data_IF_762211935376
#
_entry.id   IF_762211935376
#
_cell.length_a   1.000
_cell.length_b   1.000
_cell.length_c   1.000
_cell.angle_alpha   90.00
_cell.angle_beta   90.00
_cell.angle_gamma   90.00
#
_symmetry.space_group_name_H-M   'P 1'
#
loop_
_entity.id
_entity.type
_entity.pdbx_description
1 polymer ?
#
# COMPACT_ATOMS: atom_id res chain seq x y z
N UNK A 1 13.66 11.09 9.40
CA UNK A 1 12.88 11.11 8.00
C UNK A 1 12.14 12.35 8.31
N UNK A 2 11.09 13.07 7.28
CA UNK A 2 10.59 14.11 7.17
C UNK A 2 8.79 13.42 7.03
N UNK A 3 7.91 13.66 7.31
CA UNK A 3 6.17 13.19 7.14
C UNK A 3 5.84 14.10 5.48
N UNK A 4 5.59 13.66 5.13
CA UNK A 4 4.75 14.04 3.54
C UNK A 4 3.32 14.67 3.90
N UNK A 5 2.46 13.78 4.38
CA UNK A 5 1.31 13.34 4.60
C UNK A 5 1.06 11.97 4.16
N UNK A 6 -0.41 11.78 3.93
CA UNK A 6 -0.98 10.15 3.95
C UNK A 6 -1.91 10.73 2.29
N UNK A 7 -2.13 9.12 1.67
CA UNK A 7 -2.63 8.99 0.97
C UNK A 7 -3.72 7.98 1.13
N UNK A 8 -5.13 8.23 0.96
CA UNK A 8 -6.01 7.26 1.49
C UNK A 8 -7.16 7.27 0.51
N UNK A 9 -7.59 6.30 0.10
CA UNK A 9 -9.01 5.84 -0.32
C UNK A 9 -8.93 4.82 -1.05
N UNK A 10 -9.72 4.05 -1.91
CA UNK A 10 -10.55 2.47 -2.17
C UNK A 10 -9.53 2.41 -3.72
N UNK A 11 -9.48 0.91 -3.65
CA UNK A 11 -8.44 0.68 -4.91
C UNK A 11 -8.82 -0.82 -5.15
N UNK A 12 -7.96 -1.83 -6.00
CA UNK A 12 -8.39 -3.09 -6.51
C UNK A 12 -6.61 -3.51 -6.26
N UNK A 13 -6.08 -4.53 -5.59
CA UNK A 13 -4.98 -5.44 -5.17
C UNK A 13 -4.88 -6.26 -6.33
N UNK A 14 -3.92 -6.49 -7.13
CA UNK A 14 -3.39 -6.87 -8.20
C UNK A 14 -2.08 -7.64 -7.80
N UNK A 15 -1.85 -8.81 -8.65
CA UNK A 15 -0.36 -9.22 -9.14
C UNK A 15 -0.43 -8.84 -9.76
N UNK A 16 1.17 -8.83 -10.20
CA UNK A 16 2.20 -8.50 -11.40
C UNK A 16 1.13 -8.91 -12.55
N UNK A 17 1.06 -10.21 -12.84
CA UNK A 17 0.24 -11.76 -13.52
C UNK A 17 -1.55 -10.97 -13.93
N UNK A 18 -1.43 -9.84 -12.94
CA UNK A 18 -3.19 -9.20 -13.92
C UNK A 18 -3.89 -9.92 -12.79
N UNK A 19 -3.35 -10.69 -11.77
CA UNK A 19 -4.49 -11.50 -11.04
C UNK A 19 -5.28 -10.37 -10.15
N UNK A 20 -6.55 -10.38 -10.34
CA UNK A 20 -6.78 -9.28 -9.10
C UNK A 20 -7.65 -10.29 -7.33
N UNK A 21 -7.07 -9.77 -6.80
CA UNK A 21 -7.44 -10.24 -5.38
C UNK A 21 -8.72 -9.53 -4.62
N UNK A 22 -8.56 -8.28 -5.29
CA UNK A 22 -10.23 -7.90 -4.61
C UNK A 22 -9.71 -6.50 -4.55
N UNK A 23 -11.17 -5.87 -4.05
CA UNK A 23 -11.24 -4.42 -3.54
C UNK A 23 -10.66 -4.22 -2.21
N UNK A 24 -9.81 -3.36 -1.91
CA UNK A 24 -9.13 -2.35 -0.48
C UNK A 24 -9.02 -1.26 -0.20
N UNK A 25 -9.15 -1.10 0.92
CA UNK A 25 -9.04 0.62 1.38
C UNK A 25 -8.14 0.33 2.02
N UNK A 26 -7.37 1.23 1.69
CA UNK A 26 -5.50 2.08 2.08
C UNK A 26 -5.26 3.22 2.75
N UNK A 27 -4.91 3.21 3.48
CA UNK A 27 -4.19 4.52 4.16
C UNK A 27 -2.64 4.28 4.08
N UNK A 28 -2.05 5.42 3.54
CA UNK A 28 -0.57 4.99 3.23
C UNK A 28 0.56 6.49 3.86
N UNK A 29 0.89 6.31 4.51
CA UNK A 29 2.07 7.67 4.85
C UNK A 29 3.17 7.74 3.75
N UNK A 30 3.48 8.80 3.90
CA UNK A 30 4.62 9.27 3.12
C UNK A 30 5.77 9.82 3.71
N UNK A 31 7.04 9.52 3.63
CA UNK A 31 7.80 10.17 4.28
C UNK A 31 9.20 10.54 3.07
N UNK A 32 10.10 11.48 3.47
CA UNK A 32 11.59 11.44 2.77
C UNK A 32 12.56 11.04 3.90
N UNK A 33 13.30 9.92 3.08
CA UNK A 33 14.47 9.43 3.97
C UNK A 33 15.57 10.44 4.31
N UNK A 34 17.00 10.14 4.85
CA UNK A 34 17.50 10.69 4.70
C UNK A 34 18.70 11.07 3.59
N UNK A 35 17.90 9.90 2.80
CA UNK A 35 18.64 9.54 1.34
C UNK A 35 18.34 10.66 0.48
N UNK A 36 16.99 11.18 0.74
CA UNK A 36 15.87 12.55 0.06
C UNK A 36 14.93 11.38 -0.64
N UNK A 37 14.87 10.37 -1.00
CA UNK A 37 13.75 9.24 -1.54
C UNK A 37 12.55 9.40 -0.77
N UNK A 38 11.75 9.51 -1.44
CA UNK A 38 10.48 9.19 -0.93
C UNK A 38 9.87 7.74 -0.46
N UNK A 39 9.70 7.67 0.54
CA UNK A 39 9.30 6.09 0.89
C UNK A 39 7.99 6.16 1.48
N UNK A 40 7.58 5.09 1.58
CA UNK A 40 6.21 4.94 1.52
C UNK A 40 5.59 3.74 2.46
N UNK A 41 5.02 3.29 3.78
CA UNK A 41 4.27 2.63 4.42
C UNK A 41 2.56 2.94 5.09
N UNK A 42 1.92 1.98 5.09
CA UNK A 42 0.48 2.39 5.57
C UNK A 42 0.01 0.67 5.90
N UNK A 43 -0.87 0.86 5.88
CA UNK A 43 -2.53 -0.38 6.27
C UNK A 43 -3.09 -0.45 4.94
N UNK A 44 -3.29 -1.68 4.52
CA UNK A 44 -4.46 -2.32 3.49
C UNK A 44 -5.65 -2.81 4.20
N UNK A 45 -6.71 -2.59 3.96
CA UNK A 45 -8.06 -3.50 4.20
C UNK A 45 -8.78 -3.65 3.34
N UNK A 46 -9.13 -5.23 3.36
CA UNK A 46 -9.85 -6.24 2.26
C UNK A 46 -10.27 -7.27 3.34
N UNK A 47 -11.16 -8.45 3.03
CA UNK A 47 -11.92 -9.05 3.09
C UNK A 47 -10.88 -10.03 3.72
N UNK A 48 -10.68 -11.16 5.14
CA UNK A 48 -9.51 -11.77 5.37
C UNK A 48 -9.09 -13.10 4.59
N UNK A 49 -10.04 -13.57 3.96
CA UNK A 49 -9.81 -14.87 2.52
C UNK A 49 -8.72 -14.03 1.61
N UNK A 50 -9.41 -12.97 0.79
CA UNK A 50 -8.39 -12.11 0.23
C UNK A 50 -7.15 -11.88 0.37
N UNK A 51 -7.31 -11.34 1.71
CA UNK A 51 -6.03 -10.68 2.43
C UNK A 51 -4.75 -12.23 1.88
N UNK A 52 -5.60 -13.38 2.76
CA UNK A 52 -4.79 -14.61 3.15
C UNK A 52 -3.79 -14.95 1.39
N UNK A 53 -4.96 -14.89 0.39
CA UNK A 53 -4.26 -14.91 -0.73
C UNK A 53 -3.25 -14.24 -1.90
N UNK A 54 -3.44 -12.96 -0.87
CA UNK A 54 -2.43 -12.06 -1.36
C UNK A 54 -1.41 -12.22 -0.25
N UNK A 55 -1.22 -12.56 1.08
CA UNK A 55 -0.18 -12.37 1.96
C UNK A 55 1.35 -13.70 1.54
N UNK A 56 2.01 -13.13 1.55
CA UNK A 56 3.62 -13.76 1.43
C UNK A 56 3.83 -12.96 -0.01
N UNK A 57 3.00 -12.49 -1.06
CA UNK A 57 3.32 -12.10 -2.33
C UNK A 57 4.29 -11.21 -2.17
N UNK A 58 5.41 -10.73 -3.43
CA UNK A 58 5.93 -10.22 -3.65
C UNK A 58 5.93 -9.12 -4.59
N UNK A 59 4.89 -9.64 -5.81
CA UNK A 59 4.45 -8.67 -6.78
C UNK A 59 3.07 -8.11 -6.81
N UNK A 60 3.04 -7.68 -5.47
CA UNK A 60 1.50 -7.10 -5.58
C UNK A 60 2.00 -5.62 -5.74
N UNK A 61 0.57 -4.99 -6.95
CA UNK A 61 0.15 -3.83 -7.34
C UNK A 61 -1.32 -3.62 -6.41
N UNK A 62 -1.00 -2.08 -5.82
CA UNK A 62 -2.31 -1.04 -5.25
C UNK A 62 -2.51 -0.49 -6.76
N UNK A 63 -3.66 -0.98 -7.49
CA UNK A 63 -4.33 0.43 -8.38
C UNK A 63 -5.19 0.98 -7.52
N UNK A 64 -4.96 2.14 -7.36
CA UNK A 64 -5.86 3.06 -6.67
C UNK A 64 -7.09 3.70 -7.47
N UNK A 65 -8.26 3.88 -7.45
CA UNK A 65 -9.16 4.76 -8.08
C UNK A 65 -8.70 5.95 -8.76
N UNK A 66 -7.81 7.04 -7.84
CA UNK A 66 -7.00 7.92 -8.72
C UNK A 66 -6.07 7.75 -9.35
N UNK A 67 -5.94 6.50 -10.26
CA UNK A 67 -5.00 6.27 -11.03
C UNK A 67 -3.44 6.17 -10.91
N UNK A 68 -3.29 5.95 -10.06
CA UNK A 68 -1.73 5.81 -9.03
C UNK A 68 -1.91 4.04 -9.36
N UNK A 69 -0.29 3.49 -9.72
CA UNK A 69 -0.34 2.15 -9.62
C UNK A 69 0.96 1.63 -8.65
N UNK A 70 1.03 1.17 -7.17
CA UNK A 70 1.74 1.51 -5.66
C UNK A 70 2.26 -0.02 -6.19
N UNK A 71 3.30 -0.28 -6.06
CA UNK A 71 4.06 -1.71 -5.83
C UNK A 71 4.12 -2.25 -3.91
N UNK A 72 3.87 -2.72 -3.71
CA UNK A 72 3.95 -3.20 -2.12
C UNK A 72 4.63 -4.26 -2.01
N UNK A 73 4.85 -4.76 -0.60
CA UNK A 73 5.33 -5.66 0.13
C UNK A 73 4.40 -5.79 1.37
N UNK A 74 4.22 -6.67 1.84
CA UNK A 74 3.06 -6.81 3.55
C UNK A 74 4.88 -6.91 4.18
N UNK A 75 4.39 -6.37 5.40
CA UNK A 75 5.79 -5.91 5.99
C UNK A 75 5.69 -6.62 7.60
N UNK A 76 5.43 -8.18 7.01
CA UNK A 76 5.79 -9.13 7.63
C UNK A 76 4.97 -9.58 9.19
N UNK A 77 4.41 -8.11 9.43
CA UNK A 77 3.24 -8.39 10.86
C UNK A 77 1.64 -8.48 9.87
N UNK A 78 1.31 -9.42 10.13
CA UNK A 78 0.18 -9.50 9.59
C UNK A 78 -0.65 -9.05 11.43
N UNK A 79 -1.65 -8.20 11.41
CA UNK A 79 -2.52 -7.88 12.23
C UNK A 79 -3.41 -9.22 12.43
N UNK A 80 -3.20 -9.94 13.91
CA UNK A 80 -4.44 -10.67 13.88
C UNK A 80 -5.17 -11.27 13.16
N UNK A 81 -4.69 -13.32 13.29
CA UNK A 81 -5.91 -13.94 12.27
C UNK A 81 -7.11 -13.50 12.26
N UNK A 82 -7.57 -13.18 10.92
CA UNK A 82 -8.94 -12.94 11.11
C UNK A 82 -9.17 -11.46 10.89
N UNK A 83 -7.62 -10.84 11.33
CA UNK A 83 -8.41 -9.15 11.10
C UNK A 83 -7.90 -9.02 9.44
N UNK A 84 -8.75 -8.44 8.58
CA UNK A 84 -8.70 -7.78 7.20
C UNK A 84 -8.00 -6.79 7.16
N UNK A 85 -7.02 -6.18 8.00
CA UNK A 85 -6.06 -5.42 7.81
C UNK A 85 -4.42 -6.11 7.93
N UNK A 86 -3.13 -5.57 6.94
CA UNK A 86 -2.16 -5.60 7.35
C UNK A 86 -1.50 -4.43 6.89
N UNK A 87 -0.65 -4.46 7.57
CA UNK A 87 0.77 -3.73 7.22
C UNK A 87 1.62 -3.54 5.53
N UNK A 88 1.75 -2.70 5.21
CA UNK A 88 2.02 -3.01 3.66
C UNK A 88 3.32 -1.79 3.29
N UNK A 89 4.30 -2.14 3.07
CA UNK A 89 5.68 -0.98 2.62
C UNK A 89 5.64 -0.69 0.84
N UNK A 90 5.65 0.27 0.63
CA UNK A 90 5.50 0.74 -1.00
C UNK A 90 6.83 0.30 -1.35
N UNK A 91 7.27 -0.71 -2.09
CA UNK A 91 8.47 -0.74 -2.93
C UNK A 91 8.88 0.47 -3.81
N UNK A 92 7.72 0.67 -4.80
CA UNK A 92 7.55 1.77 -5.98
C UNK A 92 5.84 2.80 -6.32
N UNK A 93 6.39 3.63 -6.96
CA UNK A 93 5.02 3.92 -7.92
C UNK A 93 4.38 5.15 -6.59
N UNK A 94 5.47 5.75 -6.01
CA UNK A 94 4.66 6.57 -4.97
C UNK A 94 5.15 8.45 -5.44
N UNK A 95 4.01 9.12 -5.20
CA UNK A 95 4.24 10.07 -6.13
C UNK A 95 5.06 11.06 -5.55
N UNK A 96 6.05 12.33 -6.06
CA UNK A 96 6.88 12.98 -6.08
C UNK A 96 6.60 13.55 -5.07
N UNK A 97 7.15 14.00 -4.00
CA UNK A 97 7.25 14.98 -3.19
C UNK A 97 5.94 15.99 -3.05
N UNK A 98 6.26 16.80 -3.95
CA UNK A 98 5.50 18.03 -4.49
C UNK A 98 3.72 17.83 -4.44
N UNK A 99 3.22 16.58 -4.93
CA UNK A 99 2.02 15.57 -4.96
C UNK A 99 1.80 15.23 -3.63
N UNK A 100 2.48 15.90 -2.53
CA UNK A 100 1.96 15.08 -1.31
C UNK A 100 1.00 16.35 -0.72
N UNK A 101 -0.25 16.16 -0.25
CA UNK A 101 -0.94 17.32 0.86
C UNK A 101 -0.34 17.02 1.96
N UNK A 102 0.50 18.20 2.50
CA UNK A 102 0.07 18.07 3.72
C UNK A 102 -1.08 18.44 4.84
N UNK A 103 -1.90 18.00 5.16
CA UNK A 103 -3.13 18.56 5.81
C UNK A 103 -2.10 18.90 7.41
#
# INVERSE_FOLDING_TARGET
>A
MQYLGALRGEGTLVGSDGQSFGHVDYDIDGFVSHTKEVVGSGELQMPPEALDLAFGRTDLVLQTEGGLSLALRFSGKRLANGSGAAHVDITAGLPPRQKWRRR
#
